data_IF_865828484556
#
_entry.id   IF_865828484556
#
_cell.length_a   1.000
_cell.length_b   1.000
_cell.length_c   1.000
_cell.angle_alpha   90.00
_cell.angle_beta   90.00
_cell.angle_gamma   90.00
#
_symmetry.space_group_name_H-M   'P 1'
#
loop_
_entity.id
_entity.type
_entity.pdbx_description
1 polymer ?
#
# COMPACT_ATOMS: atom_id res chain seq x y z
N UNK A 1 14.48 3.14 -3.18
CA UNK A 1 13.29 2.58 -4.44
C UNK A 1 12.04 3.76 -4.27
N UNK A 2 11.70 3.84 -5.42
CA UNK A 2 10.27 4.41 -5.93
C UNK A 2 9.15 4.28 -5.98
N UNK A 3 8.14 4.73 -5.76
CA UNK A 3 6.95 4.22 -5.89
C UNK A 3 5.76 4.57 -6.45
N UNK A 4 4.58 4.55 -6.86
CA UNK A 4 3.16 4.86 -6.59
C UNK A 4 2.11 4.42 -5.43
N UNK A 5 2.06 5.44 -4.30
CA UNK A 5 1.39 5.19 -3.45
C UNK A 5 0.59 5.46 -3.19
N UNK A 6 -0.63 5.26 -2.03
CA UNK A 6 -2.09 5.83 -1.82
C UNK A 6 -1.53 6.15 -0.70
N UNK A 7 -2.11 7.73 -0.47
CA UNK A 7 -1.62 8.59 0.72
C UNK A 7 -2.97 7.59 2.26
N UNK A 8 -2.43 7.25 3.12
CA UNK A 8 -2.77 6.16 4.35
C UNK A 8 -3.94 7.56 4.71
N UNK A 9 -5.12 7.30 5.28
CA UNK A 9 -6.28 8.47 5.51
C UNK A 9 -5.96 8.19 7.36
N UNK A 10 -5.95 9.54 8.45
CA UNK A 10 -6.36 9.58 9.32
C UNK A 10 -6.55 8.77 10.24
N UNK A 11 -8.16 7.72 9.72
CA UNK A 11 -8.54 6.66 10.66
C UNK A 11 -7.61 5.70 10.23
N UNK A 12 -7.46 5.21 9.55
CA UNK A 12 -6.28 4.02 9.17
C UNK A 12 -5.43 4.05 10.63
N UNK A 13 -4.08 5.48 10.92
CA UNK A 13 -3.35 5.61 11.47
C UNK A 13 -4.34 5.33 13.19
N UNK A 14 -5.53 5.34 13.03
CA UNK A 14 -6.08 5.79 14.50
C UNK A 14 -6.15 4.55 14.86
N UNK A 15 -6.54 3.30 14.26
CA UNK A 15 -6.97 2.00 13.95
C UNK A 15 -5.96 1.05 14.38
N UNK A 16 -4.54 1.50 13.99
CA UNK A 16 -3.29 1.02 14.09
C UNK A 16 -3.10 1.52 15.61
N UNK A 17 -3.00 2.25 15.84
CA UNK A 17 -2.88 2.68 17.44
C UNK A 17 -3.75 1.98 18.53
N UNK A 18 -5.24 2.08 18.25
CA UNK A 18 -5.89 0.85 18.94
C UNK A 18 -5.76 -0.32 18.56
N UNK A 19 -4.82 -0.73 17.90
CA UNK A 19 -4.38 -2.33 17.36
C UNK A 19 -3.19 -2.11 18.08
N UNK A 20 -2.19 -1.18 19.05
CA UNK A 20 -1.04 -1.32 19.00
C UNK A 20 -0.45 -2.59 20.47
N UNK A 21 -1.19 -2.40 21.71
CA UNK A 21 -1.31 -3.52 22.22
C UNK A 21 -1.00 -4.71 21.88
N UNK A 22 -1.77 -5.61 20.83
CA UNK A 22 -1.89 -6.32 20.28
C UNK A 22 -0.73 -6.96 19.33
N UNK A 23 -0.66 -5.75 19.04
CA UNK A 23 0.72 -5.68 17.14
C UNK A 23 2.39 -5.74 18.40
N UNK A 24 2.11 -5.75 19.46
CA UNK A 24 3.34 -5.61 20.39
C UNK A 24 4.09 -7.00 20.25
N UNK A 25 3.13 -8.33 20.16
CA UNK A 25 3.65 -9.14 19.99
C UNK A 25 4.09 -9.85 18.66
N UNK A 26 4.30 -8.89 18.02
CA UNK A 26 5.18 -8.76 16.53
C UNK A 26 7.02 -8.15 16.70
N UNK A 27 7.81 -8.93 15.79
CA UNK A 27 9.00 -8.24 15.74
C UNK A 27 9.04 -7.18 15.50
N UNK A 28 8.42 -6.55 14.54
CA UNK A 28 8.40 -5.09 13.99
C UNK A 28 7.00 -5.01 13.55
N UNK A 29 6.95 -3.66 14.58
CA UNK A 29 5.47 -2.83 14.34
C UNK A 29 5.93 -1.80 13.39
N UNK A 30 4.94 -1.24 12.47
CA UNK A 30 5.06 -0.03 11.56
C UNK A 30 4.50 0.84 12.36
N UNK A 31 5.40 2.16 12.89
CA UNK A 31 5.41 3.45 12.79
C UNK A 31 4.31 4.15 12.04
N UNK A 32 4.73 4.74 10.63
CA UNK A 32 4.22 4.93 9.51
C UNK A 32 3.77 4.09 8.41
N UNK A 33 2.38 3.92 8.01
CA UNK A 33 2.07 3.29 7.24
C UNK A 33 1.66 3.68 6.04
N UNK A 34 2.48 2.66 5.01
CA UNK A 34 2.54 3.07 3.74
C UNK A 34 1.09 1.91 3.07
N UNK A 35 0.54 2.69 1.78
CA UNK A 35 -0.20 1.69 0.77
C UNK A 35 0.15 1.63 -0.59
N UNK A 36 1.24 0.54 -0.21
CA UNK A 36 2.29 0.47 -1.94
C UNK A 36 0.86 0.20 -3.51
N UNK A 37 1.05 1.03 -4.29
CA UNK A 37 0.22 0.50 -5.19
C UNK A 37 0.98 0.36 -6.64
N UNK A 38 2.38 0.80 -6.77
CA UNK A 38 3.64 0.22 -7.84
C UNK A 38 4.58 0.29 -7.54
N UNK A 39 5.27 -0.62 -8.06
CA UNK A 39 6.91 -0.27 -7.43
C UNK A 39 7.21 0.34 -8.73
N UNK A 40 8.41 0.91 -8.48
CA UNK A 40 9.21 1.35 -9.60
C UNK A 40 10.81 1.08 -10.15
N UNK A 41 10.87 0.74 -8.64
CA UNK A 41 12.20 0.20 -8.47
C UNK A 41 13.31 1.73 -8.18
N UNK A 42 14.85 1.55 -8.90
CA UNK A 42 15.48 2.35 -8.56
C UNK A 42 15.34 3.54 -9.78
N UNK A 43 15.79 5.08 -9.38
CA UNK A 43 16.40 5.63 -10.26
C UNK A 43 18.05 6.41 -9.78
N UNK A 44 18.41 6.69 -10.51
CA UNK A 44 19.41 8.07 -10.56
C UNK A 44 18.72 9.37 -10.15
N UNK A 45 19.34 10.14 -9.20
CA UNK A 45 19.15 11.36 -9.20
C UNK A 45 18.86 12.20 -10.53
N UNK A 46 19.20 12.17 -11.44
CA UNK A 46 19.49 12.73 -13.03
C UNK A 46 17.71 11.89 -13.08
N UNK A 47 17.13 11.12 -13.27
CA UNK A 47 16.21 10.49 -13.52
C UNK A 47 14.94 10.74 -12.90
N UNK A 48 14.93 10.96 -11.41
CA UNK A 48 13.45 10.88 -10.60
C UNK A 48 12.70 11.96 -11.62
N UNK A 49 12.76 13.19 -12.31
CA UNK A 49 12.36 13.95 -12.81
C UNK A 49 11.51 13.35 -13.85
N UNK A 50 12.04 12.54 -14.91
CA UNK A 50 11.86 11.83 -15.85
C UNK A 50 10.84 10.38 -15.46
N UNK A 51 11.08 10.43 -14.59
CA UNK A 51 10.43 8.97 -14.12
C UNK A 51 9.06 9.58 -13.47
N UNK A 52 9.17 11.18 -12.71
CA UNK A 52 7.56 11.04 -12.24
C UNK A 52 7.02 11.58 -13.39
N UNK A 53 7.07 12.53 -14.54
CA UNK A 53 6.72 12.93 -15.61
C UNK A 53 5.74 11.42 -16.09
N UNK A 54 6.82 10.39 -16.28
CA UNK A 54 6.24 8.87 -16.75
C UNK A 54 5.11 8.53 -15.87
N UNK A 55 5.05 8.53 -14.24
CA UNK A 55 4.17 8.44 -13.49
C UNK A 55 3.15 9.22 -13.71
N UNK A 56 2.80 10.49 -13.98
CA UNK A 56 1.94 11.68 -13.83
C UNK A 56 0.94 10.95 -15.51
N UNK A 57 1.92 11.00 -16.34
CA UNK A 57 1.33 10.57 -18.19
C UNK A 57 0.50 9.15 -17.77
N UNK A 58 1.24 8.36 -17.42
CA UNK A 58 0.00 6.81 -16.90
C UNK A 58 -1.02 7.02 -16.38
N UNK A 59 -1.18 8.26 -15.44
CA UNK A 59 -2.38 8.30 -14.30
C UNK A 59 -3.12 9.36 -14.98
N UNK A 60 -2.72 10.03 -16.36
CA UNK A 60 -3.78 10.92 -17.02
C UNK A 60 -4.88 10.17 -17.72
N UNK A 61 -6.03 11.06 -16.81
CA UNK A 61 -7.05 10.52 -17.47
C UNK A 61 -8.28 9.29 -16.27
N UNK A 62 -7.14 8.85 -15.16
CA UNK A 62 -7.19 8.24 -14.08
C UNK A 62 -8.19 8.95 -13.23
N UNK A 63 -9.56 8.65 -12.84
CA UNK A 63 -10.80 9.05 -11.91
C UNK A 63 -10.23 9.09 -10.21
N UNK A 64 -11.06 9.58 -9.89
CA UNK A 64 -10.99 9.14 -8.22
C UNK A 64 -11.70 8.15 -8.13
N UNK A 65 -10.81 7.43 -7.21
CA UNK A 65 -12.03 5.89 -6.76
C UNK A 65 -12.06 5.42 -5.09
N UNK A 66 -13.03 4.66 -5.07
CA UNK A 66 -13.59 4.74 -3.51
C UNK A 66 -12.64 3.62 -2.97
N UNK A 67 -12.10 3.26 -1.97
CA UNK A 67 -11.39 2.32 -1.26
C UNK A 67 -12.04 1.90 -0.16
N UNK A 68 -12.06 1.07 0.32
CA UNK A 68 -12.42 0.32 1.69
C UNK A 68 -11.62 -0.84 2.54
N UNK A 69 -11.35 -0.56 3.63
CA UNK A 69 -10.40 -1.33 4.72
C UNK A 69 -11.94 -2.39 5.37
N UNK A 70 -11.25 -3.89 5.06
CA UNK A 70 -12.23 -5.11 5.17
C UNK A 70 -11.96 -5.96 6.33
N UNK A 71 -10.95 -5.58 6.75
CA UNK A 71 -10.66 -6.17 7.77
C UNK A 71 -9.00 -6.73 8.38
N UNK A 72 -8.54 -7.64 8.67
CA UNK A 72 -7.52 -7.82 9.24
C UNK A 72 -7.22 -8.93 8.47
N UNK A 73 -5.79 -9.40 8.02
CA UNK A 73 -5.67 -10.71 7.85
C UNK A 73 -4.08 -10.73 7.66
N UNK A 74 -3.36 -11.84 7.59
CA UNK A 74 -1.92 -12.21 7.51
C UNK A 74 -1.28 -12.90 6.13
N UNK A 75 -0.01 -12.56 5.82
CA UNK A 75 0.62 -13.44 4.85
C UNK A 75 1.30 -14.64 6.09
N UNK A 76 1.12 -15.72 5.38
CA UNK A 76 2.64 -16.66 6.18
C UNK A 76 3.71 -16.96 5.50
N UNK A 77 3.73 -16.83 4.65
CA UNK A 77 4.85 -16.80 3.68
C UNK A 77 4.91 -15.52 2.93
N UNK A 78 5.26 -14.08 3.24
CA UNK A 78 5.15 -12.86 2.32
C UNK A 78 6.31 -13.39 1.37
N UNK A 79 6.15 -12.97 0.15
CA UNK A 79 7.54 -12.96 -0.89
C UNK A 79 8.95 -12.12 -0.30
N UNK A 80 8.55 -11.41 0.58
CA UNK A 80 9.60 -9.77 0.59
C UNK A 80 9.51 -10.09 2.29
N UNK A 81 10.39 -10.20 2.74
CA UNK A 81 10.69 -9.77 4.45
C UNK A 81 10.40 -10.75 5.10
N UNK A 82 10.05 -10.35 6.61
CA UNK A 82 10.47 -11.47 7.57
C UNK A 82 8.74 -11.91 7.71
N UNK A 83 8.31 -13.23 8.44
CA UNK A 83 7.20 -13.88 8.13
C UNK A 83 6.32 -13.75 9.80
N UNK A 84 5.62 -13.65 9.76
CA UNK A 84 4.61 -13.25 9.04
C UNK A 84 4.35 -11.98 8.92
N UNK A 85 3.40 -11.57 8.19
CA UNK A 85 3.17 -10.04 7.32
C UNK A 85 1.22 -10.14 8.20
N UNK A 86 1.58 -9.15 9.17
CA UNK A 86 -0.58 -8.60 9.61
C UNK A 86 -0.60 -7.38 8.92
N UNK A 87 -1.42 -7.31 8.10
CA UNK A 87 -2.30 -6.18 7.74
C UNK A 87 -3.56 -5.92 7.31
N UNK A 88 -3.85 -4.57 6.73
CA UNK A 88 -4.91 -4.38 6.54
C UNK A 88 -5.45 -4.72 5.36
N UNK A 89 -6.88 -5.77 5.41
CA UNK A 89 -6.85 -5.80 3.77
C UNK A 89 -8.33 -4.75 3.62
N UNK A 90 -7.60 -4.52 1.90
CA UNK A 90 -8.38 -3.52 1.51
C UNK A 90 -8.64 -4.10 -0.18
N UNK A 91 -10.16 -3.57 -0.55
CA UNK A 91 -11.19 -3.91 -1.44
C UNK A 91 -11.00 -2.48 -2.33
N UNK A 92 -10.95 -2.06 -3.52
CA UNK A 92 -10.93 -1.19 -4.39
C UNK A 92 -10.42 -1.82 -5.86
N UNK A 93 -11.63 -1.75 -6.48
CA UNK A 93 -11.99 -2.27 -8.32
C UNK A 93 -11.48 -0.87 -8.83
N UNK A 94 -11.27 -0.01 -8.08
CA UNK A 94 -10.57 1.20 -8.60
C UNK A 94 -8.98 1.38 -8.72
N UNK A 95 -8.52 1.36 -7.39
CA UNK A 95 -7.09 0.85 -7.21
C UNK A 95 -7.00 -0.51 -8.10
N UNK A 96 -7.19 -1.37 -8.26
CA UNK A 96 -6.62 -2.40 -8.83
C UNK A 96 -6.55 -2.30 -10.26
N UNK A 97 -7.93 -1.50 -10.96
CA UNK A 97 -7.72 -1.12 -12.51
C UNK A 97 -6.28 0.17 -12.67
N UNK A 98 -6.23 0.91 -11.75
CA UNK A 98 -5.26 1.92 -11.76
C UNK A 98 -3.68 1.29 -11.86
N UNK A 99 -3.96 -0.29 -11.28
CA UNK A 99 -2.15 -0.67 -11.00
C UNK A 99 -2.69 -1.40 -12.50
N UNK A 100 -2.99 -1.64 -13.03
CA UNK A 100 -3.21 -2.76 -14.20
C UNK A 100 -2.48 -1.56 -15.48
N UNK A 101 -2.79 -0.30 -15.49
CA UNK A 101 -2.47 0.49 -16.18
C UNK A 101 -1.55 0.97 -15.78
N UNK A 102 -0.84 0.72 -14.74
CA UNK A 102 0.29 1.09 -14.08
C UNK A 102 1.39 -0.11 -14.58
N UNK A 103 1.16 -1.12 -15.04
CA UNK A 103 1.67 -2.42 -15.02
C UNK A 103 2.02 -2.33 -16.51
N UNK A 104 0.74 -2.22 -16.93
CA UNK A 104 0.91 -1.50 -18.48
C UNK A 104 2.60 -0.84 -19.24
N UNK A 105 2.63 0.14 -18.06
CA UNK A 105 3.83 1.28 -18.70
C UNK A 105 4.81 0.77 -17.81
N UNK A 106 4.78 0.11 -16.71
CA UNK A 106 6.27 -0.33 -15.77
C UNK A 106 7.00 -1.64 -15.49
N UNK A 107 6.02 -2.47 -16.09
CA UNK A 107 6.06 -3.95 -16.03
C UNK A 107 5.42 -4.16 -14.49
N UNK A 108 4.90 -5.57 -14.35
CA UNK A 108 5.01 -6.44 -12.81
C UNK A 108 6.44 -6.84 -12.48
N UNK A 109 6.24 -6.55 -11.12
CA UNK A 109 7.34 -7.24 -10.49
C UNK A 109 6.45 -8.25 -9.64
N UNK A 110 7.14 -9.64 -10.53
CA UNK A 110 7.14 -11.07 -9.99
C UNK A 110 6.59 -11.58 -8.60
N UNK A 111 5.33 -11.99 -8.52
CA UNK A 111 4.74 -12.12 -7.18
C UNK A 111 4.51 -11.67 -5.91
N UNK A 112 4.49 -10.21 -6.61
CA UNK A 112 4.26 -9.09 -5.62
C UNK A 112 2.95 -8.10 -6.54
N UNK A 113 2.93 -8.55 -8.09
CA UNK A 113 2.41 -7.03 -8.67
C UNK A 113 1.88 -7.78 -9.72
N UNK A 114 1.07 -7.00 -10.68
CA UNK A 114 -0.40 -8.04 -11.84
C UNK A 114 -1.07 -8.47 -10.98
N UNK A 115 -1.41 -9.94 -11.23
CA UNK A 115 -2.05 -10.61 -11.16
C UNK A 115 -1.99 -11.50 -9.37
N UNK A 116 -0.64 -11.26 -8.97
CA UNK A 116 -0.46 -11.37 -7.46
C UNK A 116 -0.31 -10.26 -6.61
N UNK A 117 -1.06 -8.99 -6.72
CA UNK A 117 -1.13 -7.97 -6.21
C UNK A 117 -2.63 -7.75 -5.26
N UNK A 118 -2.21 -7.49 -4.14
CA UNK A 118 -2.67 -7.85 -2.90
C UNK A 118 -2.83 -5.95 -2.40
N UNK A 119 -4.02 -5.45 -2.58
CA UNK A 119 -4.22 -4.18 -1.68
C UNK A 119 -4.11 -4.44 0.00
N UNK A 120 -3.09 -3.43 0.24
CA UNK A 120 -2.79 -3.69 1.75
C UNK A 120 -2.32 -2.79 2.25
N UNK A 121 -2.18 -2.43 3.76
CA UNK A 121 -1.56 -2.11 4.41
C UNK A 121 -1.03 -2.40 5.97
N UNK A 122 0.47 -2.81 5.76
CA UNK A 122 0.81 -3.38 6.60
C UNK A 122 1.18 -3.03 7.82
N UNK A 123 0.87 -3.58 9.07
CA UNK A 123 0.69 -3.42 10.38
C UNK A 123 2.37 -3.38 11.01
N UNK A 124 2.45 -4.91 11.30
CA UNK A 124 3.35 -5.69 12.04
C UNK A 124 4.15 -6.96 11.35
N UNK A 125 5.16 -7.33 11.53
CA UNK A 125 5.87 -8.26 10.59
C UNK A 125 6.70 -9.11 11.63
N UNK A 126 6.83 -10.30 11.60
CA UNK A 126 7.73 -11.18 12.33
C UNK A 126 7.07 -12.09 13.53
N UNK A 127 7.79 -13.11 14.31
CA UNK A 127 6.87 -13.40 15.17
C UNK A 127 6.31 -14.79 15.16
N UNK A 128 4.72 -15.16 15.80
CA UNK A 128 4.78 -16.32 15.62
C UNK A 128 3.47 -16.44 14.86
N UNK A 129 3.35 -16.95 14.30
CA UNK A 129 1.84 -17.45 13.27
C UNK A 129 0.78 -17.42 13.74
N UNK A 130 0.97 -18.04 15.14
CA UNK A 130 -0.68 -17.92 15.61
C UNK A 130 -1.03 -16.74 16.52
N UNK A 131 -0.14 -15.81 16.53
CA UNK A 131 -0.35 -14.42 17.05
C UNK A 131 -1.07 -13.79 16.07
N UNK A 132 -0.46 -13.92 14.58
CA UNK A 132 -1.34 -13.09 13.65
C UNK A 132 -2.40 -14.01 12.94
N UNK A 133 -2.63 -15.45 13.19
CA UNK A 133 -3.97 -15.84 12.89
C UNK A 133 -5.40 -15.66 13.96
N UNK A 134 -4.40 -15.37 15.65
CA UNK A 134 -5.60 -14.03 16.29
C UNK A 134 -5.93 -12.88 16.13
N UNK A 135 -4.73 -12.35 15.50
CA UNK A 135 -5.44 -10.72 15.04
C UNK A 135 -6.26 -11.01 13.78
N UNK A 136 -5.69 -11.32 12.67
CA UNK A 136 -6.52 -11.84 11.27
C UNK A 136 -8.18 -12.47 11.81
N UNK A 137 -8.25 -13.26 12.80
CA UNK A 137 -9.56 -13.93 12.95
C UNK A 137 -10.07 -12.38 13.93
N UNK A 138 -10.02 -11.06 14.28
CA UNK A 138 -10.37 -10.13 14.85
C UNK A 138 -11.37 -9.20 14.00
N UNK A 139 -12.53 -9.13 14.50
CA UNK A 139 -13.17 -8.05 13.44
C UNK A 139 -13.08 -6.92 13.44
N UNK A 140 -13.00 -5.90 12.72
CA UNK A 140 -12.55 -4.49 12.75
C UNK A 140 -13.77 -3.75 12.33
N UNK A 141 -14.32 -2.62 12.61
CA UNK A 141 -15.12 -1.77 11.57
C UNK A 141 -14.49 -1.64 10.67
N UNK A 142 -15.11 -1.55 9.41
CA UNK A 142 -14.68 -1.24 8.05
C UNK A 142 -14.73 0.25 7.53
N UNK A 143 -13.41 0.70 7.13
CA UNK A 143 -13.36 1.94 7.07
C UNK A 143 -12.98 2.72 5.85
N UNK A 144 -14.09 3.43 4.99
CA UNK A 144 -14.22 3.73 3.68
C UNK A 144 -13.56 4.88 3.24
N UNK A 145 -13.05 5.13 2.13
CA UNK A 145 -12.66 6.95 1.74
C UNK A 145 -12.34 6.61 0.40
N UNK A 146 -12.73 7.92 0.17
CA UNK A 146 -12.06 8.75 -1.47
C UNK A 146 -10.88 8.30 -1.61
N UNK A 147 -10.33 8.08 -3.01
CA UNK A 147 -9.00 7.98 -3.13
C UNK A 147 -9.11 9.37 -4.18
N UNK A 148 -8.40 10.52 -4.33
CA UNK A 148 -8.52 11.29 -4.39
C UNK A 148 -7.14 12.03 -5.31
N UNK A 149 -6.06 11.52 -4.39
CA UNK A 149 -4.79 11.89 -4.75
C UNK A 149 -3.66 10.32 -4.71
N UNK A 150 -2.69 10.25 -5.55
CA UNK A 150 -1.48 9.24 -5.61
C UNK A 150 -0.27 10.35 -5.31
N UNK A 151 0.96 9.58 -4.56
CA UNK A 151 2.23 9.86 -4.28
C UNK A 151 2.91 9.16 -5.44
N UNK A 152 3.76 9.59 -5.99
CA UNK A 152 5.25 9.68 -6.42
C UNK A 152 6.16 9.57 -5.34
N UNK A 153 6.22 8.47 -4.62
CA UNK A 153 7.34 8.40 -3.39
C UNK A 153 8.46 8.27 -3.61
N UNK A 154 9.69 8.34 -2.59
CA UNK A 154 11.07 8.10 -2.63
C UNK A 154 10.95 7.71 -1.36
N UNK A 155 10.87 5.80 -1.36
CA UNK A 155 11.01 4.78 -0.33
C UNK A 155 12.57 5.12 0.39
N UNK A 156 13.51 5.90 -0.26
CA UNK A 156 14.98 5.87 1.33
C UNK A 156 14.55 7.06 1.76
N UNK A 157 13.83 8.08 1.17
CA UNK A 157 13.69 9.34 2.79
C UNK A 157 12.18 9.61 2.69
N UNK A 158 11.68 8.58 2.37
CA UNK A 158 9.91 8.42 2.72
C UNK A 158 9.11 9.40 2.57
N UNK A 159 9.36 10.31 1.64
CA UNK A 159 8.93 11.18 1.26
C UNK A 159 7.99 11.34 -0.20
N UNK A 160 6.49 12.51 -0.44
CA UNK A 160 6.30 12.33 -1.26
C UNK A 160 7.45 12.82 -2.21
N UNK A 161 7.80 12.87 -3.38
CA UNK A 161 8.28 13.78 -4.69
C UNK A 161 7.19 14.56 -5.01
N UNK A 162 6.01 14.04 -5.14
CA UNK A 162 5.15 14.72 -5.87
C UNK A 162 3.53 13.65 -5.74
N UNK A 163 2.45 14.77 -6.02
CA UNK A 163 1.62 14.30 -5.93
C UNK A 163 0.75 14.37 -7.42
N UNK A 164 -0.28 13.45 -7.30
CA UNK A 164 -1.08 13.50 -9.07
C UNK A 164 -2.56 13.43 -8.16
N UNK A 165 -2.93 14.34 -8.87
CA UNK A 165 -4.50 14.62 -8.48
C UNK A 165 -5.46 13.73 -9.09
N UNK A 166 -6.54 12.93 -8.52
CA UNK A 166 -7.41 12.12 -9.55
C UNK A 166 -8.98 13.10 -9.29
N UNK A 167 -9.16 13.39 -10.55
CA UNK A 167 -10.70 14.18 -10.49
C UNK A 167 -11.27 13.03 -10.37
N UNK A 168 -12.50 13.95 -9.42
CA UNK A 168 -14.10 13.29 -9.25
C UNK A 168 -14.59 12.67 -10.67
N UNK A 169 -15.37 12.12 -10.59
CA UNK A 169 -16.21 11.75 -11.86
C UNK A 169 -17.49 12.26 -12.22
#
# INVERSE_FOLDING_TARGET
VYSVNVPVPGRIRALAMELYPELRAFDTVRDEHSFLLKRLGEAESADVTALGRRVHRALEGAPAVEAQVTGLAAFADPPLGSAPVVYLAVESPGLEAIHADLVEVFGAVEGLEGPDYVPHVTLARGGRIEDARRLAAREIDPIRWTVSELEFFDGTYRLPVSRVSLPAR
#
